data_IF_719969395546
#
_entry.id   IF_719969395546
#
_cell.length_a   1.000
_cell.length_b   1.000
_cell.length_c   1.000
_cell.angle_alpha   90.00
_cell.angle_beta   90.00
_cell.angle_gamma   90.00
#
_symmetry.space_group_name_H-M   'P 1'
#
loop_
_entity.id
_entity.type
_entity.pdbx_description
1 polymer ?
#
# COMPACT_ATOMS: atom_id res chain seq x y z
N UNK A 1 -22.79 13.47 64.25
CA UNK A 1 -21.74 13.56 63.32
C UNK A 1 -21.63 11.90 62.44
N UNK A 2 -21.53 10.94 63.34
CA UNK A 2 -21.95 9.56 62.73
C UNK A 2 -22.99 9.27 61.24
N UNK A 3 -24.11 9.97 61.93
CA UNK A 3 -25.47 9.92 61.31
C UNK A 3 -25.12 10.67 60.45
N UNK A 4 -24.51 11.40 59.98
CA UNK A 4 -24.46 12.48 58.88
C UNK A 4 -23.78 11.86 58.11
N UNK A 5 -22.58 10.99 58.55
CA UNK A 5 -21.24 10.14 57.46
C UNK A 5 -22.27 9.19 56.53
N UNK A 6 -22.90 8.42 57.66
CA UNK A 6 -23.63 7.52 56.87
C UNK A 6 -24.58 7.59 55.93
N UNK A 7 -25.18 8.62 56.18
CA UNK A 7 -26.22 9.41 55.27
C UNK A 7 -25.44 9.79 53.95
N UNK A 8 -24.53 10.34 53.51
CA UNK A 8 -23.29 11.07 52.88
C UNK A 8 -23.31 9.56 51.70
N UNK A 9 -22.64 8.53 53.04
CA UNK A 9 -22.29 7.61 51.88
C UNK A 9 -23.29 6.68 51.11
N UNK A 10 -24.52 6.63 52.04
CA UNK A 10 -25.82 6.15 51.19
C UNK A 10 -26.34 6.62 49.95
N UNK A 11 -26.26 8.45 50.25
CA UNK A 11 -26.06 8.82 48.94
C UNK A 11 -25.59 9.26 47.73
N UNK A 12 -23.99 8.75 48.15
CA UNK A 12 -23.07 8.24 46.92
C UNK A 12 -22.83 7.41 46.72
N UNK A 13 -23.91 6.41 46.96
CA UNK A 13 -23.95 5.14 46.53
C UNK A 13 -24.81 4.78 45.47
N UNK A 14 -25.37 5.79 45.97
CA UNK A 14 -26.70 5.80 45.30
C UNK A 14 -26.70 6.65 43.59
N UNK A 15 -25.98 7.82 44.27
CA UNK A 15 -25.42 8.54 43.04
C UNK A 15 -24.65 7.39 41.75
N UNK A 16 -23.71 6.83 42.56
CA UNK A 16 -23.03 5.55 41.71
C UNK A 16 -23.84 4.72 41.17
N UNK A 17 -24.52 3.99 42.02
CA UNK A 17 -25.51 2.94 41.69
C UNK A 17 -26.38 3.32 39.88
N UNK A 18 -26.93 4.92 40.45
CA UNK A 18 -27.67 5.28 38.86
C UNK A 18 -26.28 5.96 38.11
N UNK A 19 -25.61 6.42 38.28
CA UNK A 19 -24.50 6.26 36.89
C UNK A 19 -24.57 4.99 36.45
N UNK A 20 -24.15 3.69 36.78
CA UNK A 20 -24.06 2.45 36.26
C UNK A 20 -25.36 2.00 35.22
N UNK A 21 -26.52 2.80 35.79
CA UNK A 21 -27.71 2.27 35.15
C UNK A 21 -27.50 3.38 34.15
N UNK A 22 -27.36 4.34 34.13
CA UNK A 22 -27.08 5.37 33.14
C UNK A 22 -26.08 5.14 31.97
N UNK A 23 -24.93 4.43 32.30
CA UNK A 23 -24.39 3.80 31.23
C UNK A 23 -24.81 2.58 30.68
N UNK A 24 -25.31 1.60 31.52
CA UNK A 24 -25.95 0.50 30.81
C UNK A 24 -26.68 0.20 29.88
N UNK A 25 -27.73 1.52 29.92
CA UNK A 25 -28.55 2.18 28.73
C UNK A 25 -27.54 2.65 27.61
N UNK A 26 -26.69 3.74 27.97
CA UNK A 26 -26.41 4.04 26.78
C UNK A 26 -25.74 3.23 26.03
N UNK A 27 -24.78 2.06 26.95
CA UNK A 27 -23.83 1.09 26.07
C UNK A 27 -24.68 -0.22 25.53
N UNK A 28 -25.99 -0.11 25.91
CA UNK A 28 -26.76 -0.98 24.90
C UNK A 28 -27.12 -0.92 23.13
N UNK A 29 -26.98 -2.18 22.83
CA UNK A 29 -26.96 -2.05 21.23
C UNK A 29 -27.30 -0.79 20.60
N UNK A 30 -28.66 -0.69 21.17
CA UNK A 30 -29.70 0.12 19.96
C UNK A 30 -28.83 1.55 20.58
N UNK A 31 -28.68 1.99 21.35
CA UNK A 31 -28.18 3.29 22.26
C UNK A 31 -26.62 3.79 21.36
N UNK A 32 -25.58 2.76 21.59
CA UNK A 32 -24.28 2.82 21.81
C UNK A 32 -24.13 3.93 20.10
N UNK A 33 -24.73 3.39 19.14
CA UNK A 33 -24.68 4.50 18.00
C UNK A 33 -24.97 5.64 18.03
N UNK A 34 -26.16 6.22 18.87
CA UNK A 34 -26.57 7.70 18.89
C UNK A 34 -25.34 8.36 19.85
N UNK A 35 -25.20 7.66 20.75
CA UNK A 35 -24.05 8.12 21.83
C UNK A 35 -22.58 8.11 21.70
N UNK A 36 -22.36 7.22 20.56
CA UNK A 36 -20.91 7.44 19.75
C UNK A 36 -20.76 6.87 18.38
N UNK A 37 -20.44 7.90 17.42
CA UNK A 37 -20.62 8.17 16.48
C UNK A 37 -18.79 8.32 15.79
N UNK A 38 -17.78 8.58 16.72
CA UNK A 38 -16.75 8.53 16.53
C UNK A 38 -15.42 8.75 17.53
N UNK A 39 -14.30 8.74 17.34
CA UNK A 39 -13.14 7.98 18.11
C UNK A 39 -13.80 9.52 19.64
N UNK A 40 -13.90 10.68 19.24
CA UNK A 40 -14.01 11.41 20.23
C UNK A 40 -14.87 11.74 21.15
N UNK A 41 -16.31 11.10 20.94
CA UNK A 41 -17.16 10.42 21.72
C UNK A 41 -17.13 9.44 22.59
N UNK A 42 -16.73 8.29 21.78
CA UNK A 42 -15.55 7.49 22.58
C UNK A 42 -14.36 7.78 23.56
N UNK A 43 -13.93 8.95 23.73
CA UNK A 43 -13.08 9.32 24.38
C UNK A 43 -14.17 10.34 25.39
N UNK A 44 -14.66 11.00 25.10
CA UNK A 44 -15.59 11.71 25.91
C UNK A 44 -16.48 10.28 27.02
N UNK A 45 -16.93 9.60 26.68
CA UNK A 45 -17.55 8.45 27.61
C UNK A 45 -16.66 8.04 28.26
N UNK A 46 -15.34 7.81 28.05
CA UNK A 46 -14.20 6.94 28.86
C UNK A 46 -14.12 8.01 30.01
N UNK A 47 -13.76 9.42 29.30
CA UNK A 47 -13.35 10.49 30.64
C UNK A 47 -14.52 10.18 31.70
N UNK A 48 -15.86 10.65 31.22
CA UNK A 48 -17.05 10.68 31.81
C UNK A 48 -16.93 9.13 32.99
N UNK A 49 -16.58 8.36 32.41
CA UNK A 49 -16.93 7.13 32.98
C UNK A 49 -16.05 5.92 33.06
N UNK A 50 -15.18 6.25 33.81
CA UNK A 50 -13.60 5.38 33.48
C UNK A 50 -13.80 4.41 34.43
N UNK A 51 -14.52 4.13 35.27
CA UNK A 51 -15.20 2.56 35.52
C UNK A 51 -15.66 2.03 34.49
N UNK A 52 -16.11 2.26 33.50
CA UNK A 52 -17.01 1.50 32.49
C UNK A 52 -16.24 1.63 31.44
N UNK A 53 -14.57 1.56 31.16
CA UNK A 53 -14.14 1.90 29.90
C UNK A 53 -13.75 0.15 29.56
N UNK A 54 -14.01 -0.47 29.96
CA UNK A 54 -13.89 -1.99 30.03
C UNK A 54 -14.88 -2.33 29.10
N UNK A 55 -16.32 -2.10 29.55
CA UNK A 55 -17.43 -2.45 28.58
C UNK A 55 -17.56 -1.18 27.42
N UNK A 56 -17.16 -0.12 27.45
CA UNK A 56 -17.32 0.58 26.17
C UNK A 56 -16.37 0.20 25.67
N UNK A 57 -15.11 -0.40 25.67
CA UNK A 57 -14.36 -1.38 24.69
C UNK A 57 -14.87 -2.04 23.80
N UNK A 58 -15.08 -3.01 24.96
CA UNK A 58 -16.10 -4.40 24.14
C UNK A 58 -17.13 -3.93 23.12
N UNK A 59 -17.76 -2.66 22.93
CA UNK A 59 -18.57 -2.47 22.27
C UNK A 59 -17.82 -1.60 21.22
N UNK A 60 -17.23 -1.15 21.02
CA UNK A 60 -16.04 -0.18 20.14
C UNK A 60 -15.51 -1.91 19.19
N UNK A 61 -14.83 -2.92 19.70
CA UNK A 61 -14.42 -3.75 19.14
C UNK A 61 -15.46 -4.90 18.45
N UNK A 62 -16.75 -5.15 18.65
CA UNK A 62 -18.27 -5.32 17.68
C UNK A 62 -17.36 -4.75 16.10
N UNK A 63 -17.64 -6.02 15.46
CA UNK A 63 -17.42 -5.76 13.75
C UNK A 63 -17.92 -4.47 12.98
N UNK A 64 -19.28 -4.45 13.65
CA UNK A 64 -20.35 -3.56 12.52
C UNK A 64 -20.02 -1.89 13.54
N UNK A 65 -19.29 -1.76 14.57
CA UNK A 65 -19.26 -0.44 15.36
C UNK A 65 -18.14 -0.09 15.23
N UNK A 66 -16.78 -0.98 15.32
CA UNK A 66 -15.22 -0.63 14.82
C UNK A 66 -15.63 -0.31 13.45
N UNK A 67 -15.84 -0.51 12.07
CA UNK A 67 -16.28 -0.34 11.05
C UNK A 67 -16.69 0.92 10.89
N UNK A 68 -17.87 1.19 11.47
CA UNK A 68 -18.34 2.70 11.65
C UNK A 68 -17.36 3.55 12.25
N UNK A 69 -17.12 3.61 13.56
CA UNK A 69 -16.21 4.12 14.00
C UNK A 69 -14.96 4.50 13.77
N UNK A 70 -14.25 4.09 12.90
CA UNK A 70 -12.89 4.19 12.72
C UNK A 70 -12.91 4.65 10.72
N UNK A 71 -13.05 5.53 10.77
CA UNK A 71 -12.64 6.05 8.81
C UNK A 71 -11.46 5.79 8.28
N UNK A 72 -10.60 6.05 9.52
CA UNK A 72 -9.42 5.55 8.76
C UNK A 72 -8.44 5.32 9.79
N UNK A 73 -6.98 5.57 9.31
CA UNK A 73 -5.91 4.61 10.13
C UNK A 73 -6.07 5.43 11.60
N UNK A 74 -5.86 6.92 11.81
CA UNK A 74 -5.90 7.66 12.72
C UNK A 74 -7.27 7.48 13.45
N UNK A 75 -8.08 7.19 13.39
CA UNK A 75 -9.70 7.05 14.29
C UNK A 75 -8.97 5.71 15.42
N UNK A 76 -8.47 4.66 14.22
CA UNK A 76 -7.60 3.39 14.89
C UNK A 76 -6.19 3.86 15.93
N UNK A 77 -5.62 4.85 15.66
CA UNK A 77 -4.16 5.32 16.56
C UNK A 77 -5.07 5.65 17.81
N UNK A 78 -6.43 6.52 17.41
CA UNK A 78 -6.80 7.56 18.76
C UNK A 78 -7.50 6.28 19.82
N UNK A 79 -8.32 5.23 18.75
CA UNK A 79 -8.41 4.21 19.92
C UNK A 79 -7.57 3.51 20.87
N UNK A 80 -6.13 3.33 20.16
CA UNK A 80 -5.35 2.51 21.03
C UNK A 80 -4.51 3.56 21.64
N UNK A 81 -5.02 5.15 22.36
CA UNK A 81 -4.35 6.03 23.03
C UNK A 81 -5.49 5.92 24.16
N UNK A 82 -6.52 5.79 23.61
CA UNK A 82 -8.07 5.39 24.14
C UNK A 82 -7.93 4.62 25.17
N UNK A 83 -7.55 2.79 25.01
CA UNK A 83 -7.20 1.55 25.43
C UNK A 83 -6.17 1.37 25.15
N UNK A 84 -4.97 1.51 25.75
CA UNK A 84 -3.61 1.06 25.44
C UNK A 84 -3.49 -0.45 25.96
N UNK A 85 -4.19 -0.64 26.69
CA UNK A 85 -4.66 -2.23 27.23
C UNK A 85 -4.69 -3.23 26.23
N UNK A 86 -5.71 -2.43 25.53
CA UNK A 86 -5.90 -3.46 24.17
C UNK A 86 -5.87 -3.23 22.83
N UNK A 87 -4.46 -3.04 22.78
CA UNK A 87 -3.51 -2.43 21.09
C UNK A 87 -3.64 -3.71 20.59
N UNK A 88 -2.98 -4.79 21.38
CA UNK A 88 -3.43 -6.42 20.33
C UNK A 88 -4.72 -6.52 19.19
N UNK A 89 -6.16 -6.16 20.40
CA UNK A 89 -7.09 -6.53 19.41
C UNK A 89 -7.38 -5.56 18.11
N UNK A 90 -6.69 -3.86 18.35
CA UNK A 90 -6.93 -3.39 17.43
C UNK A 90 -6.06 -3.64 16.18
N UNK A 91 -5.00 -4.15 16.86
CA UNK A 91 -3.91 -4.55 15.29
C UNK A 91 -4.87 -5.71 14.93
N UNK A 92 -5.14 -6.84 15.16
CA UNK A 92 -5.96 -8.26 14.75
C UNK A 92 -6.80 -7.98 13.63
N UNK A 93 -7.69 -6.41 14.08
CA UNK A 93 -9.34 -5.40 13.65
C UNK A 93 -8.78 -4.90 12.42
N UNK A 94 -7.78 -4.25 12.33
CA UNK A 94 -6.80 -3.57 11.32
C UNK A 94 -6.75 -4.82 10.28
N UNK A 95 -6.03 -5.41 10.39
CA UNK A 95 -5.56 -7.01 9.45
C UNK A 95 -6.43 -7.62 9.25
N UNK A 96 -7.86 -7.63 9.53
CA UNK A 96 -8.94 -8.71 9.17
C UNK A 96 -9.21 -8.24 7.92
N UNK A 97 -9.69 -9.06 7.10
CA UNK A 97 -9.58 -9.32 5.47
C UNK A 97 -11.14 -7.87 5.36
N UNK A 98 -12.21 -8.11 6.21
CA UNK A 98 -13.37 -7.31 6.48
C UNK A 98 -12.78 -5.58 6.42
N UNK A 99 -11.44 -4.96 6.91
CA UNK A 99 -10.94 -3.81 7.75
C UNK A 99 -9.98 -3.32 6.83
N UNK A 100 -8.52 -4.18 6.44
CA UNK A 100 -7.56 -4.03 6.28
C UNK A 100 -7.82 -3.26 4.64
N UNK A 101 -8.71 -3.86 3.94
CA UNK A 101 -8.48 -2.89 2.59
C UNK A 101 -9.00 -1.50 2.44
N UNK A 102 -10.04 -1.15 3.63
CA UNK A 102 -10.42 0.33 3.54
C UNK A 102 -9.52 1.08 4.58
N UNK A 103 -8.97 0.56 5.95
CA UNK A 103 -8.48 1.16 6.87
C UNK A 103 -6.50 1.25 6.38
N UNK A 104 -6.11 0.40 5.11
CA UNK A 104 -5.18 0.46 4.78
C UNK A 104 -4.92 0.67 2.86
N UNK A 105 -5.29 1.56 2.90
CA UNK A 105 -5.89 1.97 1.26
C UNK A 105 -4.61 2.63 0.86
N UNK A 106 -3.92 3.15 1.65
CA UNK A 106 -2.34 3.73 0.64
C UNK A 106 -0.89 2.90 1.91
N UNK A 107 -0.29 3.06 1.23
CA UNK A 107 1.43 2.91 2.10
C UNK A 107 1.11 3.69 3.54
N UNK A 108 0.87 4.75 3.33
CA UNK A 108 1.61 5.85 4.24
C UNK A 108 0.15 5.59 5.68
N UNK A 109 -0.67 4.89 5.33
CA UNK A 109 -1.07 3.96 6.39
C UNK A 109 -0.57 2.88 7.03
N UNK A 110 -0.05 2.13 6.21
CA UNK A 110 0.99 1.36 6.72
C UNK A 110 1.77 1.83 7.57
N UNK A 111 2.67 2.67 7.27
CA UNK A 111 3.94 3.62 7.76
C UNK A 111 3.29 4.11 8.93
N UNK A 112 2.06 5.04 8.97
CA UNK A 112 1.36 4.97 10.19
C UNK A 112 1.20 3.99 11.39
N UNK A 113 0.76 2.75 11.01
CA UNK A 113 1.08 1.28 12.01
C UNK A 113 2.14 0.74 12.12
N UNK A 114 3.27 0.95 11.39
CA UNK A 114 4.48 0.81 12.16
C UNK A 114 5.43 1.72 12.79
N UNK A 115 4.88 2.40 12.99
CA UNK A 115 5.19 3.85 14.12
C UNK A 115 4.38 3.32 15.72
N UNK A 116 3.12 2.97 15.30
CA UNK A 116 2.16 3.10 16.85
C UNK A 116 2.36 1.55 16.89
N UNK A 117 2.02 0.34 16.20
CA UNK A 117 2.47 -1.18 16.69
C UNK A 117 3.64 -1.13 16.15
N UNK A 118 4.88 -1.19 16.60
CA UNK A 118 6.35 -1.68 16.14
C UNK A 118 6.97 -2.80 16.26
N UNK A 119 6.15 -3.85 17.47
CA UNK A 119 5.88 -4.89 17.97
C UNK A 119 5.63 -5.74 17.12
N UNK A 120 4.66 -5.41 16.28
CA UNK A 120 4.29 -6.05 14.93
C UNK A 120 4.90 -5.71 13.75
N UNK A 121 5.80 -5.26 13.04
CA UNK A 121 6.31 -4.83 11.86
C UNK A 121 7.07 -6.20 11.27
N UNK A 122 6.55 -7.34 11.48
CA UNK A 122 7.04 -8.50 11.10
C UNK A 122 5.91 -8.89 10.42
N UNK A 123 4.84 -9.27 11.44
CA UNK A 123 3.29 -9.25 10.99
C UNK A 123 3.32 -8.44 9.93
N UNK A 124 3.19 -6.79 9.84
CA UNK A 124 2.77 -6.24 8.90
C UNK A 124 3.56 -6.15 7.62
N UNK A 125 5.30 -6.44 8.06
CA UNK A 125 5.82 -7.31 6.52
C UNK A 125 5.04 -8.21 5.80
N UNK A 126 5.21 -9.25 6.71
CA UNK A 126 4.62 -10.71 5.73
C UNK A 126 3.31 -10.25 5.11
N UNK A 127 2.20 -9.12 5.79
CA UNK A 127 1.23 -8.70 5.33
C UNK A 127 0.96 -7.82 3.32
N UNK A 128 2.22 -7.30 3.60
CA UNK A 128 2.53 -6.18 2.65
C UNK A 128 2.91 -7.51 1.38
N UNK A 129 4.02 -7.89 2.03
CA UNK A 129 4.42 -9.08 0.45
C UNK A 129 3.61 -10.11 0.11
N UNK A 130 2.67 -10.07 0.41
CA UNK A 130 1.44 -11.13 -0.48
C UNK A 130 1.12 -10.31 -1.56
N UNK A 131 1.11 -10.74 -2.13
CA UNK A 131 0.96 -10.37 -3.99
C UNK A 131 -0.14 -9.30 -4.32
N UNK A 132 -1.45 -9.71 -3.64
CA UNK A 132 -2.59 -8.24 -3.78
C UNK A 132 -2.54 -6.97 -2.99
N UNK A 133 -1.62 -7.63 -2.11
CA UNK A 133 -1.28 -6.27 -1.25
C UNK A 133 -0.33 -5.63 -1.79
N UNK A 134 1.02 -5.88 -1.70
CA UNK A 134 2.18 -5.37 -2.60
C UNK A 134 1.96 -4.77 -3.79
N UNK A 135 1.17 -5.61 -4.42
CA UNK A 135 0.89 -4.64 -5.96
C UNK A 135 0.00 -3.83 -5.23
N UNK A 136 -1.08 -3.29 -4.94
CA UNK A 136 -2.23 -2.47 -4.46
C UNK A 136 -1.21 -1.05 -3.75
N UNK A 137 -0.39 -1.86 -2.40
CA UNK A 137 0.54 -0.55 -2.37
C UNK A 137 1.27 -0.06 -2.19
N UNK A 138 2.61 -0.93 -3.26
CA UNK A 138 3.39 -0.11 -3.92
C UNK A 138 3.44 -0.07 -5.46
N UNK A 139 3.02 1.47 -5.47
CA UNK A 139 2.68 1.58 -7.06
C UNK A 139 3.44 1.88 -7.78
N UNK A 140 4.63 3.10 -6.97
CA UNK A 140 6.02 3.94 -7.08
C UNK A 140 7.25 3.71 -6.63
N UNK A 141 8.08 4.18 -6.95
CA UNK A 141 9.33 3.94 -6.89
C UNK A 141 9.90 4.58 -5.48
N UNK A 142 9.13 6.29 -5.35
CA UNK A 142 9.08 6.72 -3.44
C UNK A 142 8.68 6.15 -2.61
N UNK A 143 7.35 5.31 -3.21
CA UNK A 143 6.63 4.24 -1.66
C UNK A 143 7.86 2.97 -1.54
N UNK A 144 8.08 2.12 -2.67
CA UNK A 144 9.37 1.37 -2.75
C UNK A 144 10.27 1.64 -1.65
N UNK A 145 10.49 2.59 -1.43
CA UNK A 145 12.31 3.14 -1.34
C UNK A 145 11.24 4.03 0.43
N UNK A 146 10.46 4.10 0.49
CA UNK A 146 9.67 4.02 1.95
C UNK A 146 9.21 2.75 2.41
N UNK A 147 9.19 1.75 1.88
CA UNK A 147 9.09 0.11 2.35
C UNK A 147 10.13 -0.26 2.67
N UNK A 148 11.68 0.10 1.53
CA UNK A 148 13.24 -0.43 1.74
C UNK A 148 13.27 -0.13 3.62
N UNK A 149 12.80 1.90 3.69
CA UNK A 149 13.56 2.09 4.85
C UNK A 149 13.09 1.86 6.16
N UNK A 150 11.49 1.24 5.99
CA UNK A 150 10.50 1.41 7.05
C UNK A 150 10.84 -0.31 7.73
N UNK A 151 11.56 -1.36 6.44
CA UNK A 151 12.10 -2.37 6.92
C UNK A 151 13.47 -2.71 6.03
N UNK A 152 14.18 -2.20 6.82
CA UNK A 152 15.62 -2.41 6.75
C UNK A 152 16.43 -4.34 6.70
N UNK A 153 15.57 -5.01 7.69
CA UNK A 153 16.02 -5.82 7.83
C UNK A 153 15.71 -7.09 6.51
N UNK A 154 15.04 -6.31 5.75
CA UNK A 154 14.40 -6.58 4.76
C UNK A 154 14.44 -6.40 3.01
N UNK A 155 15.55 -6.00 3.23
CA UNK A 155 15.76 -5.40 1.53
C UNK A 155 15.74 -6.65 0.70
N UNK A 156 16.66 -7.04 1.08
CA UNK A 156 16.81 -8.25 -0.26
C UNK A 156 15.84 -8.99 -0.46
N UNK A 157 14.94 -9.46 0.05
CA UNK A 157 13.16 -10.03 -0.09
C UNK A 157 12.54 -8.84 -0.87
N UNK A 158 12.53 -7.87 -0.41
CA UNK A 158 11.98 -6.36 -1.11
C UNK A 158 12.39 -6.31 -2.34
N UNK A 159 13.59 -6.85 -2.50
CA UNK A 159 14.61 -6.75 -3.66
C UNK A 159 14.47 -7.82 -5.06
N UNK A 160 13.65 -9.11 -4.20
CA UNK A 160 13.36 -10.32 -5.43
C UNK A 160 12.21 -10.14 -5.47
N UNK A 161 11.29 -9.46 -4.48
CA UNK A 161 9.80 -9.02 -4.92
C UNK A 161 9.36 -7.96 -6.29
N UNK A 162 10.52 -7.10 -6.21
CA UNK A 162 10.53 -6.17 -7.27
C UNK A 162 11.03 -6.67 -8.41
N UNK A 163 11.69 -8.36 -9.05
CA UNK A 163 12.27 -8.71 -9.71
C UNK A 163 10.88 -9.45 -10.43
N UNK A 164 9.62 -9.83 -9.22
CA UNK A 164 8.36 -10.38 -9.67
C UNK A 164 7.83 -9.60 -11.23
N UNK A 165 7.60 -10.26 -12.54
CA UNK A 165 7.10 -9.01 -13.35
C UNK A 165 6.04 -8.21 -12.89
N UNK A 166 5.45 -8.87 -12.37
CA UNK A 166 3.89 -8.32 -12.13
C UNK A 166 4.06 -6.84 -11.66
N UNK A 167 5.13 -6.60 -10.59
CA UNK A 167 5.46 -5.83 -9.47
C UNK A 167 6.13 -4.61 -10.47
N UNK A 168 7.41 -5.17 -11.06
CA UNK A 168 8.40 -4.85 -11.48
C UNK A 168 7.65 -3.76 -12.88
N UNK A 169 6.52 -4.06 -13.92
CA UNK A 169 6.04 -3.12 -14.56
C UNK A 169 5.10 -2.89 -13.81
N UNK A 170 3.98 -2.53 -12.92
CA UNK A 170 3.39 -2.04 -12.05
C UNK A 170 4.10 -0.64 -11.78
N UNK A 171 5.03 -0.58 -10.79
CA UNK A 171 5.96 0.16 -10.56
C UNK A 171 6.41 1.33 -11.44
N UNK A 172 6.91 0.79 -12.40
CA UNK A 172 7.90 1.23 -13.43
C UNK A 172 6.47 2.52 -14.70
N UNK A 173 5.35 1.26 -14.47
CA UNK A 173 4.10 1.97 -15.52
C UNK A 173 3.16 3.20 -14.47
N UNK A 174 3.52 3.47 -13.50
CA UNK A 174 3.11 4.09 -12.80
C UNK A 174 3.84 5.62 -12.39
N UNK A 175 5.41 5.20 -12.30
CA UNK A 175 6.02 6.59 -12.67
C UNK A 175 6.08 7.58 -13.57
N UNK A 176 5.81 8.52 -13.82
CA UNK A 176 6.13 9.93 -14.74
C UNK A 176 6.86 9.81 -15.61
N UNK A 177 8.25 8.48 -15.35
CA UNK A 177 8.84 7.96 -16.10
C UNK A 177 8.69 7.61 -18.11
N UNK A 178 7.09 7.74 -17.66
CA UNK A 178 6.42 7.63 -18.96
C UNK A 178 6.45 8.37 -19.80
N UNK A 179 6.55 10.09 -19.04
CA UNK A 179 6.16 11.37 -19.93
C UNK A 179 7.93 11.69 -20.18
N UNK A 180 8.71 11.26 -19.78
CA UNK A 180 10.12 12.09 -19.50
C UNK A 180 10.88 10.89 -20.41
N UNK A 181 10.27 9.16 -20.49
CA UNK A 181 11.30 8.56 -21.59
C UNK A 181 10.02 8.64 -23.17
N UNK A 182 9.14 9.55 -23.63
CA UNK A 182 9.18 9.43 -24.60
C UNK A 182 10.28 10.01 -25.78
N UNK A 183 10.98 8.83 -25.52
CA UNK A 183 12.03 8.97 -26.70
C UNK A 183 11.37 8.54 -28.09
N UNK A 184 12.32 9.48 -29.38
CA UNK A 184 11.47 8.96 -30.57
C UNK A 184 11.57 7.51 -30.52
N UNK A 185 10.34 6.68 -31.49
CA UNK A 185 10.06 5.54 -31.70
C UNK A 185 11.13 4.86 -31.80
N UNK A 186 11.85 4.95 -32.66
CA UNK A 186 13.17 4.33 -33.52
C UNK A 186 14.23 3.82 -32.14
N UNK A 187 14.39 5.45 -31.20
CA UNK A 187 15.36 4.45 -30.02
C UNK A 187 14.75 3.54 -28.62
N UNK A 188 12.95 3.99 -29.13
CA UNK A 188 12.62 2.80 -27.61
C UNK A 188 12.99 1.52 -28.89
N UNK A 189 13.01 1.79 -30.01
CA UNK A 189 12.78 0.11 -30.68
C UNK A 189 14.40 -0.78 -30.08
N UNK A 190 14.95 0.47 -30.88
CA UNK A 190 16.28 -0.13 -30.62
C UNK A 190 16.66 -0.80 -29.43
N UNK A 191 16.47 0.44 -28.53
CA UNK A 191 16.49 0.19 -26.84
C UNK A 191 16.29 -1.81 -26.92
N UNK A 192 14.56 -1.63 -26.70
CA UNK A 192 13.95 -2.51 -26.75
C UNK A 192 14.43 -4.10 -27.23
N UNK A 193 14.94 -4.10 -28.47
CA UNK A 193 15.59 -5.30 -29.28
C UNK A 193 16.77 -4.91 -28.46
N UNK A 194 17.94 -4.36 -28.35
CA UNK A 194 19.16 -4.28 -27.76
C UNK A 194 18.66 -5.49 -26.56
N UNK A 195 17.91 -5.14 -25.44
CA UNK A 195 17.42 -5.87 -23.80
C UNK A 195 16.98 -7.49 -24.32
N UNK A 196 15.98 -7.51 -25.52
CA UNK A 196 15.80 -8.79 -26.10
C UNK A 196 17.21 -9.39 -26.11
N UNK A 197 17.94 -8.91 -26.67
CA UNK A 197 19.01 -9.90 -27.66
C UNK A 197 19.91 -9.88 -26.46
N UNK A 198 20.08 -9.06 -25.31
CA UNK A 198 20.75 -9.49 -24.29
C UNK A 198 20.54 -10.80 -23.46
N UNK A 199 19.08 -10.72 -22.91
CA UNK A 199 18.61 -11.71 -22.27
C UNK A 199 17.72 -12.72 -22.34
N UNK A 200 18.01 -13.20 -24.45
CA UNK A 200 17.97 -14.10 -25.23
C UNK A 200 18.94 -14.52 -25.30
N UNK A 201 19.21 -15.89 -24.28
CA UNK A 201 20.72 -16.83 -24.20
C UNK A 201 19.70 -18.36 -24.83
N UNK A 202 20.24 -18.10 -26.19
CA UNK A 202 20.17 -19.86 -27.09
C UNK A 202 20.85 -20.91 -26.37
N UNK A 203 21.92 -20.80 -25.44
CA UNK A 203 22.45 -22.12 -24.89
C UNK A 203 22.55 -22.71 -23.51
N UNK A 204 22.12 -21.63 -22.74
CA UNK A 204 22.11 -21.74 -21.67
C UNK A 204 20.18 -21.19 -20.54
N UNK A 205 19.62 -21.18 -21.39
CA UNK A 205 18.43 -21.27 -21.06
C UNK A 205 17.99 -19.46 -21.06
N UNK A 206 16.94 -18.87 -20.96
CA UNK A 206 16.30 -17.79 -21.19
C UNK A 206 16.66 -17.08 -20.11
N UNK A 207 17.31 -16.13 -19.58
CA UNK A 207 17.28 -15.74 -18.37
C UNK A 207 15.91 -14.36 -18.63
N UNK A 208 15.53 -13.85 -19.39
CA UNK A 208 14.62 -13.25 -19.19
C UNK A 208 13.47 -13.61 -20.49
N UNK A 209 11.96 -14.22 -20.47
CA UNK A 209 11.14 -13.96 -21.72
C UNK A 209 11.23 -12.95 -22.36
N UNK A 210 11.20 -12.98 -23.50
CA UNK A 210 11.30 -11.67 -24.26
C UNK A 210 10.50 -10.78 -24.66
N UNK A 211 9.30 -10.86 -24.08
CA UNK A 211 8.13 -9.66 -23.24
C UNK A 211 8.89 -8.73 -22.31
N UNK A 212 9.65 -9.44 -21.07
CA UNK A 212 10.31 -8.65 -20.20
C UNK A 212 11.28 -8.41 -20.73
N UNK A 213 12.17 -9.06 -21.37
CA UNK A 213 13.35 -8.43 -22.42
C UNK A 213 12.96 -7.08 -23.02
N UNK A 214 12.01 -6.97 -23.82
CA UNK A 214 11.55 -5.31 -24.37
C UNK A 214 11.08 -4.71 -23.26
N UNK A 215 10.14 -5.32 -22.26
CA UNK A 215 9.78 -4.19 -21.47
C UNK A 215 10.88 -3.55 -20.95
N UNK A 216 12.14 -4.27 -20.35
CA UNK A 216 13.17 -3.61 -19.92
C UNK A 216 13.82 -2.70 -20.73
N UNK A 217 13.53 -2.95 -21.77
CA UNK A 217 14.61 -2.02 -23.00
C UNK A 217 13.79 -0.70 -23.25
N UNK A 218 12.37 -0.72 -23.01
CA UNK A 218 11.89 0.40 -23.56
C UNK A 218 12.45 1.35 -22.03
N UNK A 219 12.87 1.04 -20.61
CA UNK A 219 13.32 1.88 -19.96
C UNK A 219 14.77 2.08 -19.87
N UNK A 220 15.34 1.86 -21.30
CA UNK A 220 16.85 2.27 -21.18
C UNK A 220 16.79 3.19 -22.54
N UNK A 221 17.60 4.43 -21.89
CA UNK A 221 17.93 5.80 -22.54
C UNK A 221 19.33 5.24 -23.98
N UNK A 222 19.15 5.84 -24.81
CA UNK A 222 19.99 5.27 -26.29
C UNK A 222 21.18 4.95 -25.58
N UNK A 223 21.91 6.08 -24.75
CA UNK A 223 23.35 5.33 -24.66
C UNK A 223 23.36 4.10 -23.93
N UNK A 224 22.41 3.89 -22.81
CA UNK A 224 22.46 2.77 -21.76
C UNK A 224 22.34 1.44 -22.85
N UNK A 225 21.14 1.55 -23.75
CA UNK A 225 20.77 0.57 -24.91
C UNK A 225 21.84 0.06 -25.72
N UNK A 226 22.67 1.13 -26.55
CA UNK A 226 23.85 1.55 -27.17
C UNK A 226 24.44 0.53 -26.33
N UNK A 227 25.36 0.99 -25.14
CA UNK A 227 26.31 -0.10 -24.55
C UNK A 227 25.32 -1.03 -24.29
N UNK A 228 24.25 -1.88 -23.92
CA UNK A 228 23.55 -3.09 -23.79
C UNK A 228 24.60 -3.74 -25.26
N UNK A 229 23.87 -3.47 -26.49
CA UNK A 229 23.92 -3.65 -27.60
C UNK A 229 24.88 -4.18 -27.58
N UNK A 230 26.46 -3.25 -27.43
CA UNK A 230 28.02 -3.51 -27.71
C UNK A 230 28.34 -4.92 -26.99
N UNK A 231 27.12 -5.31 -25.63
CA UNK A 231 27.53 -6.78 -24.74
C UNK A 231 28.04 -7.71 -25.47
N UNK A 232 27.19 -8.03 -26.38
CA UNK A 232 26.69 -9.44 -27.30
C UNK A 232 26.32 -9.16 -28.49
N UNK A 233 26.50 -9.98 -29.82
CA UNK A 233 25.80 -10.02 -31.08
C UNK A 233 24.87 -10.27 -30.85
N UNK A 234 24.32 -11.06 -30.28
CA UNK A 234 22.78 -11.25 -30.48
C UNK A 234 22.12 -9.58 -29.96
N UNK A 235 22.52 -9.08 -28.81
CA UNK A 235 21.76 -7.69 -28.40
C UNK A 235 21.99 -7.10 -29.49
N UNK A 236 22.96 -6.86 -30.14
CA UNK A 236 22.91 -5.48 -31.06
C UNK A 236 22.60 -6.15 -32.48
N UNK A 237 22.36 -7.41 -33.19
CA UNK A 237 21.29 -7.93 -33.85
C UNK A 237 19.47 -7.63 -33.95
N UNK A 238 19.47 -7.96 -32.51
CA UNK A 238 17.70 -7.83 -32.08
C UNK A 238 17.29 -6.24 -32.07
N UNK A 239 18.59 -4.91 -31.66
CA UNK A 239 18.79 -3.88 -31.28
C UNK A 239 18.35 -3.22 -32.96
N UNK A 240 19.55 -3.97 -33.81
CA UNK A 240 19.34 -3.15 -35.09
C UNK A 240 18.28 -3.84 -35.90
N UNK A 241 17.36 -4.88 -36.06
CA UNK A 241 16.40 -5.36 -36.15
C UNK A 241 15.12 -4.50 -35.83
N UNK A 242 14.80 -4.16 -34.54
CA UNK A 242 13.88 -3.63 -33.87
C UNK A 242 13.68 -1.90 -34.53
N UNK A 243 15.15 -1.64 -34.50
CA UNK A 243 15.14 -0.19 -34.87
C UNK A 243 14.38 -0.32 -36.49
N UNK A 244 15.11 -1.09 -37.31
CA UNK A 244 14.88 -1.07 -38.75
C UNK A 244 12.89 -1.35 -39.02
N UNK A 245 12.71 -1.99 -37.75
CA UNK A 245 11.55 -2.29 -37.88
C UNK A 245 10.13 -1.06 -37.45
N UNK A 246 10.64 -0.14 -36.78
CA UNK A 246 10.23 1.14 -36.49
C UNK A 246 10.93 2.28 -37.41
N UNK A 247 11.23 1.98 -38.58
CA UNK A 247 11.77 3.17 -39.42
C UNK A 247 10.25 3.39 -40.07
N UNK A 248 9.83 4.56 -40.01
CA UNK A 248 9.04 5.20 -40.86
C UNK A 248 8.67 4.42 -42.29
N UNK A 249 8.07 3.92 -43.09
CA UNK A 249 7.73 3.54 -44.30
C UNK A 249 7.55 4.57 -44.73
N UNK A 250 8.81 5.38 -45.47
CA UNK A 250 8.90 6.14 -46.59
C UNK A 250 8.35 5.66 -47.62
N UNK A 251 7.10 6.26 -47.49
CA UNK A 251 5.62 6.33 -48.59
C UNK A 251 6.56 6.58 -50.02
N UNK A 252 6.55 4.96 -50.82
CA UNK A 252 7.24 4.92 -52.29
C UNK A 252 6.40 6.03 -52.91
N UNK A 253 5.08 6.60 -52.93
CA UNK A 253 4.11 6.73 -53.51
C UNK A 253 4.36 9.13 -53.44
N UNK A 254 5.31 8.94 -53.37
CA UNK A 254 5.75 10.50 -54.29
C UNK A 254 6.57 10.18 -55.33
N UNK A 255 6.57 9.41 -56.45
CA UNK A 255 7.01 9.26 -57.45
C UNK A 255 5.43 9.50 -58.48
N UNK A 256 5.14 10.58 -57.88
CA UNK A 256 4.21 11.39 -59.72
C UNK A 256 5.23 11.62 -60.72
N UNK A 257 5.08 11.00 -61.29
CA UNK A 257 5.62 10.84 -63.05
C UNK A 257 5.09 12.55 -63.35
N UNK A 258 6.13 13.27 -63.63
CA UNK A 258 6.04 14.23 -64.62
C UNK A 258 5.69 13.94 -65.91
N UNK A 259 4.47 14.64 -66.15
CA UNK A 259 3.56 14.50 -67.46
C UNK A 259 4.13 14.93 -68.87
N UNK A 260 4.36 14.35 -69.70
CA UNK A 260 5.30 14.92 -71.01
C UNK A 260 4.66 15.90 -71.57
N UNK A 261 5.57 17.10 -71.65
CA UNK A 261 5.30 18.70 -72.87
C UNK A 261 5.39 18.28 -74.13
#
# INVERSE_FOLDING_TARGET
MKEKIKEIKESFNRIQAIRSEIVDVMISDENFVRFASNYKEIECLVSLFPEHKEALYKRVVQTNHFARLTTDIDSVVEFVKIFPEHKEDFFKLVFNPHHSTRLISHYINLRTLTIYFPEYKEAMYQWITRPDNFTRLVDNSIILQGLTTDFPEHQQEIGELLLQPRHFMRIVSSDALRSEFIQHPMIQAYTRGAAVGFFSRRNEGELLPPELADYVGSFLDRKSGGRLAQTRRSAAREASLAEAAAAPKLDEENTSTPGPQ
#
